data_IF_848740463452
#
_entry.id   IF_848740463452
#
_cell.length_a   1.000
_cell.length_b   1.000
_cell.length_c   1.000
_cell.angle_alpha   90.00
_cell.angle_beta   90.00
_cell.angle_gamma   90.00
#
_symmetry.space_group_name_H-M   'P 1'
#
loop_
_entity.id
_entity.type
_entity.pdbx_description
1 polymer ?
#
# COMPACT_ATOMS: atom_id res chain seq x y z
N UNK A 1 -8.32 5.64 20.84
CA UNK A 1 -7.84 5.18 19.69
C UNK A 1 -6.89 5.82 18.90
N UNK A 2 -5.91 5.50 18.63
CA UNK A 2 -5.12 6.04 17.60
C UNK A 2 -5.55 5.39 16.47
N UNK A 3 -5.57 6.62 14.90
CA UNK A 3 -5.89 5.77 13.41
C UNK A 3 -4.58 4.98 13.15
N UNK A 4 -3.23 5.61 13.67
CA UNK A 4 -1.60 4.70 13.47
C UNK A 4 -1.85 3.38 13.60
N UNK A 5 -2.61 3.02 14.95
CA UNK A 5 -2.83 1.56 15.73
C UNK A 5 -3.92 0.70 15.27
N UNK A 6 -4.45 1.15 14.41
CA UNK A 6 -5.84 0.52 13.78
C UNK A 6 -5.28 -0.01 12.30
N UNK A 7 -4.72 1.37 11.72
CA UNK A 7 -4.29 0.63 10.25
C UNK A 7 -2.65 -0.30 10.42
N UNK A 8 -1.74 -0.11 11.53
CA UNK A 8 -0.92 -1.33 11.84
C UNK A 8 -1.53 -2.58 11.96
N UNK A 9 -2.37 -2.61 12.28
CA UNK A 9 -3.40 -3.82 12.93
C UNK A 9 -4.06 -4.70 11.76
N UNK A 10 -4.48 -3.69 11.12
CA UNK A 10 -4.98 -4.37 9.87
C UNK A 10 -4.12 -5.00 9.18
N UNK A 11 -4.64 -6.29 8.83
CA UNK A 11 -4.27 -7.94 7.64
C UNK A 11 -3.26 -7.07 6.49
N UNK A 12 -4.13 -6.46 5.79
CA UNK A 12 -3.80 -5.80 4.43
C UNK A 12 -2.23 -5.20 4.41
N UNK A 13 -2.47 -4.03 5.65
CA UNK A 13 -1.26 -3.10 6.20
C UNK A 13 -0.06 -4.17 6.64
N UNK A 14 -0.29 -5.16 7.11
CA UNK A 14 0.60 -6.16 7.26
C UNK A 14 1.33 -6.41 5.96
N UNK A 15 0.49 -7.27 5.19
CA UNK A 15 0.55 -7.58 3.93
C UNK A 15 1.26 -7.04 3.33
N UNK A 16 0.86 -5.63 3.10
CA UNK A 16 1.77 -4.66 1.91
C UNK A 16 3.00 -4.22 2.61
N UNK A 17 3.25 -4.16 3.83
CA UNK A 17 4.41 -4.01 4.36
C UNK A 17 5.60 -4.64 4.38
N UNK A 18 5.27 -6.24 4.22
CA UNK A 18 5.85 -7.92 3.99
C UNK A 18 6.29 -7.86 2.72
N UNK A 19 5.45 -7.77 1.63
CA UNK A 19 5.71 -8.03 0.20
C UNK A 19 6.04 -6.47 -0.52
N UNK A 20 5.84 -5.45 -0.08
CA UNK A 20 6.26 -4.52 -0.89
C UNK A 20 7.91 -4.06 0.31
N UNK A 21 8.10 -4.72 1.18
CA UNK A 21 9.45 -3.82 1.81
C UNK A 21 10.24 -3.12 1.09
N UNK A 22 10.71 -3.76 -0.13
CA UNK A 22 12.11 -3.63 -0.46
C UNK A 22 11.87 -2.06 -1.15
N UNK A 23 11.02 -1.56 -1.67
CA UNK A 23 11.07 -0.03 -2.28
C UNK A 23 10.79 0.86 -1.02
N UNK A 24 10.19 0.78 -0.12
CA UNK A 24 10.21 1.22 1.04
C UNK A 24 11.51 1.43 1.99
N UNK A 25 12.71 0.19 1.32
CA UNK A 25 14.20 0.31 2.20
C UNK A 25 14.67 0.89 1.64
N UNK A 26 14.64 1.33 0.57
CA UNK A 26 15.34 1.81 -0.90
C UNK A 26 15.16 3.10 -0.56
N UNK A 27 14.02 3.84 -0.53
CA UNK A 27 13.37 4.93 0.08
C UNK A 27 14.33 5.66 1.23
N UNK A 28 13.83 4.87 1.91
CA UNK A 28 14.94 5.36 3.68
C UNK A 28 16.17 5.44 3.48
N UNK A 29 16.90 4.86 2.30
CA UNK A 29 18.71 4.68 2.33
C UNK A 29 18.58 5.50 1.38
N UNK A 30 17.77 5.86 0.49
CA UNK A 30 17.86 7.50 -0.59
C UNK A 30 17.87 8.61 0.20
N UNK A 31 16.92 8.79 1.14
CA UNK A 31 16.45 9.61 2.06
C UNK A 31 17.79 9.87 2.80
N UNK A 32 18.41 9.19 3.78
CA UNK A 32 19.21 9.12 4.69
C UNK A 32 20.78 9.77 3.86
N UNK A 33 21.03 9.99 2.31
CA UNK A 33 21.86 10.38 1.26
C UNK A 33 21.74 11.77 0.73
N UNK A 34 20.24 12.22 0.69
CA UNK A 34 19.20 12.89 0.16
C UNK A 34 18.50 13.82 0.98
N UNK A 35 18.85 13.84 2.23
CA UNK A 35 17.65 14.67 3.33
C UNK A 35 17.16 16.09 2.68
N UNK A 36 18.21 16.80 2.24
CA UNK A 36 17.72 17.87 1.33
C UNK A 36 16.75 17.87 0.21
N UNK A 37 16.93 16.65 -0.11
CA UNK A 37 16.52 16.58 -2.01
C UNK A 37 15.71 15.46 -1.89
N UNK A 38 14.77 15.55 -0.99
CA UNK A 38 13.72 14.16 -0.76
C UNK A 38 13.15 14.18 -2.46
N UNK A 39 13.04 15.33 -3.18
CA UNK A 39 12.30 14.96 -4.75
C UNK A 39 12.69 13.54 -5.58
N UNK A 40 14.43 13.48 -5.35
CA UNK A 40 15.02 12.50 -5.97
C UNK A 40 14.40 11.49 -5.39
N UNK A 41 14.00 10.80 -4.24
CA UNK A 41 13.64 9.86 -4.03
C UNK A 41 12.32 9.34 -4.35
N UNK A 42 11.48 9.92 -5.08
CA UNK A 42 9.86 9.99 -5.41
C UNK A 42 9.83 8.73 -6.03
N UNK A 43 10.83 8.11 -7.17
CA UNK A 43 10.30 6.93 -7.85
C UNK A 43 10.09 5.63 -7.05
N UNK A 44 11.15 5.78 -5.41
CA UNK A 44 10.98 4.37 -4.20
C UNK A 44 9.30 4.56 -4.12
N UNK A 45 9.07 6.04 -3.60
CA UNK A 45 7.31 5.87 -2.81
C UNK A 45 6.62 5.31 -4.14
N UNK A 46 7.24 6.07 -5.36
CA UNK A 46 5.90 5.52 -6.56
C UNK A 46 5.80 3.81 -6.90
N UNK A 47 6.68 2.92 -6.63
CA UNK A 47 6.89 1.97 -6.87
C UNK A 47 6.44 1.16 -5.55
N UNK A 48 6.87 1.93 -4.36
CA UNK A 48 5.62 1.03 -3.32
C UNK A 48 4.05 1.29 -3.47
N UNK A 49 3.98 2.55 -4.15
CA UNK A 49 2.82 2.89 -4.07
C UNK A 49 2.02 1.72 -5.27
N UNK A 50 3.07 1.25 -6.03
CA UNK A 50 2.08 0.43 -7.15
C UNK A 50 2.15 -1.02 -6.65
N UNK A 51 2.96 -1.02 -5.91
CA UNK A 51 3.01 -2.50 -5.47
C UNK A 51 2.01 -3.05 -4.47
N UNK A 52 1.61 -1.38 -4.01
CA UNK A 52 0.57 -1.74 -2.48
C UNK A 52 -0.80 -1.80 -3.27
N UNK A 53 -0.97 -1.25 -4.54
CA UNK A 53 -2.20 -1.56 -5.71
C UNK A 53 -2.31 -3.32 -6.44
N UNK A 54 -0.91 -3.55 -6.09
CA UNK A 54 -1.12 -5.41 -6.55
C UNK A 54 -1.53 -6.64 -5.39
N UNK A 55 -1.20 -5.75 -4.12
CA UNK A 55 -1.47 -6.64 -2.65
C UNK A 55 -3.11 -6.44 -2.72
N UNK A 56 -3.54 -8.09 -3.05
CA UNK A 56 -5.16 -8.35 -2.86
C UNK A 56 -5.05 -8.70 -1.13
N UNK A 57 -6.40 -7.69 -0.97
CA UNK A 57 -6.86 -8.03 0.43
C UNK A 57 -6.94 -9.59 0.41
N UNK A 58 -6.83 -10.20 1.94
CA UNK A 58 -7.30 -11.49 2.05
C UNK A 58 -8.69 -11.95 1.56
N UNK A 59 -9.48 -12.72 0.64
CA UNK A 59 -10.52 -12.40 0.18
C UNK A 59 -11.45 -12.97 1.18
N UNK A 60 -12.53 -11.86 1.93
CA UNK A 60 -13.37 -11.71 2.48
C UNK A 60 -14.67 -12.44 1.68
N UNK A 61 -15.00 -13.66 1.62
CA UNK A 61 -16.35 -14.06 0.63
C UNK A 61 -17.52 -13.38 0.63
N UNK A 62 -17.39 -12.26 0.15
CA UNK A 62 -18.01 -11.38 -0.22
C UNK A 62 -17.92 -9.76 -1.10
N UNK A 63 -18.34 -10.26 -2.34
CA UNK A 63 -19.23 -9.61 -2.41
C UNK A 63 -19.64 -10.02 -4.25
N UNK A 64 -20.30 -10.64 -4.58
CA UNK A 64 -21.03 -11.06 -5.92
C UNK A 64 -21.38 -9.76 -6.21
N UNK A 65 -20.60 -9.71 -7.67
CA UNK A 65 -20.71 -8.85 -8.81
C UNK A 65 -22.39 -8.02 -9.08
N UNK A 66 -22.40 -6.96 -8.67
CA UNK A 66 -23.82 -5.76 -8.71
C UNK A 66 -23.68 -6.03 -10.38
N UNK A 67 -24.87 -7.39 -10.46
CA UNK A 67 -25.33 -7.62 -11.45
C UNK A 67 -26.61 -6.24 -11.69
N UNK A 68 -26.26 -5.68 -12.86
CA UNK A 68 -27.65 -4.35 -12.90
C UNK A 68 -28.74 -5.00 -13.75
N UNK A 69 -29.61 -4.59 -12.39
CA UNK A 69 -31.19 -4.43 -12.53
C UNK A 69 -31.52 -4.43 -13.84
N UNK A 70 -32.71 -5.27 -14.59
CA UNK A 70 -33.35 -4.43 -15.59
C UNK A 70 -34.54 -3.21 -15.18
N UNK A 71 -34.96 -2.42 -16.02
CA UNK A 71 -36.13 -2.12 -15.84
C UNK A 71 -37.04 -2.52 -16.59
N UNK A 72 -38.19 -2.91 -15.97
CA UNK A 72 -39.36 -3.56 -16.49
C UNK A 72 -40.41 -1.83 -17.06
#
# INVERSE_FOLDING_TARGET
MSIARCTSSHPIIRQIRQVCAEPFLAFEECLRQNEAAVGNCTEYVRRFLQCAEQVQPPRSPTTVEAQPLPAS
#
